data_IF_187643457327
#
_entry.id   IF_187643457327
#
_cell.length_a   1.000
_cell.length_b   1.000
_cell.length_c   1.000
_cell.angle_alpha   90.00
_cell.angle_beta   90.00
_cell.angle_gamma   90.00
#
_symmetry.space_group_name_H-M   'P 1'
#
loop_
_entity.id
_entity.type
_entity.pdbx_description
1 polymer ?
#
# COMPACT_ATOMS: atom_id res chain seq x y z
N UNK A 1 -13.85 26.84 -40.11
CA UNK A 1 -14.72 26.62 -38.79
C UNK A 1 -14.34 26.86 -37.80
N UNK A 2 -15.51 27.61 -37.02
CA UNK A 2 -15.08 27.99 -35.72
C UNK A 2 -15.07 26.94 -34.93
N UNK A 3 -14.24 27.34 -33.82
CA UNK A 3 -13.49 26.29 -32.70
C UNK A 3 -15.40 26.19 -31.99
N UNK A 4 -15.62 27.00 -31.94
CA UNK A 4 -17.15 26.91 -31.22
C UNK A 4 -18.02 25.87 -31.47
N UNK A 5 -17.87 25.48 -32.90
CA UNK A 5 -18.20 24.47 -33.29
C UNK A 5 -17.53 23.01 -33.28
N UNK A 6 -16.43 23.07 -31.98
CA UNK A 6 -15.52 21.70 -32.15
C UNK A 6 -16.02 21.18 -30.23
N UNK A 7 -16.69 22.19 -29.66
CA UNK A 7 -17.25 21.69 -28.36
C UNK A 7 -18.55 21.75 -28.30
N UNK A 8 -19.50 22.58 -29.57
CA UNK A 8 -20.47 21.77 -29.73
C UNK A 8 -21.04 20.23 -30.33
N UNK A 9 -19.69 19.98 -31.48
CA UNK A 9 -19.84 18.87 -31.67
C UNK A 9 -19.32 17.73 -31.08
N UNK A 10 -19.17 17.80 -29.54
CA UNK A 10 -18.45 16.74 -28.58
C UNK A 10 -19.86 16.45 -27.73
N UNK A 11 -20.48 17.87 -28.10
CA UNK A 11 -22.13 17.43 -27.48
C UNK A 11 -23.54 17.38 -28.29
N UNK A 12 -23.04 17.43 -29.75
CA UNK A 12 -23.91 16.79 -31.27
C UNK A 12 -23.37 15.65 -31.38
N UNK A 13 -22.56 14.92 -30.86
CA UNK A 13 -22.15 13.99 -31.52
C UNK A 13 -23.18 12.54 -31.60
N UNK A 14 -24.17 13.24 -30.95
CA UNK A 14 -25.42 11.46 -30.75
C UNK A 14 -24.96 11.56 -29.61
N UNK A 15 -24.66 12.77 -28.02
CA UNK A 15 -24.14 12.28 -27.16
C UNK A 15 -25.58 13.05 -26.29
N UNK A 16 -26.66 12.21 -25.72
CA UNK A 16 -27.48 12.44 -24.62
C UNK A 16 -27.39 12.79 -23.16
N UNK A 17 -27.26 13.72 -22.58
CA UNK A 17 -27.36 13.92 -21.25
C UNK A 17 -28.31 12.78 -20.58
N UNK A 18 -27.80 12.04 -19.92
CA UNK A 18 -28.80 10.68 -18.92
C UNK A 18 -28.76 11.06 -17.57
N UNK A 19 -27.36 12.20 -16.96
CA UNK A 19 -27.42 12.51 -15.58
C UNK A 19 -27.15 13.64 -15.31
N UNK A 20 -27.83 14.55 -14.91
CA UNK A 20 -27.20 16.46 -14.55
C UNK A 20 -26.14 16.33 -13.50
N UNK A 21 -26.53 15.63 -12.50
CA UNK A 21 -25.22 15.68 -11.37
C UNK A 21 -24.35 15.32 -11.77
N UNK A 22 -24.30 13.61 -12.35
CA UNK A 22 -22.94 12.95 -12.88
C UNK A 22 -22.26 13.43 -13.83
N UNK A 23 -23.17 14.53 -14.79
CA UNK A 23 -22.46 15.04 -16.09
C UNK A 23 -22.63 13.81 -17.17
N UNK A 24 -23.39 12.80 -16.93
CA UNK A 24 -23.33 11.50 -17.79
C UNK A 24 -23.89 11.86 -18.86
N UNK A 25 -23.10 11.32 -19.77
CA UNK A 25 -23.49 11.53 -21.65
C UNK A 25 -23.47 10.03 -21.88
N UNK A 26 -24.86 9.84 -22.63
CA UNK A 26 -25.12 8.64 -23.81
C UNK A 26 -24.49 9.02 -25.16
N UNK A 27 -24.16 7.86 -25.87
CA UNK A 27 -23.98 7.92 -27.25
C UNK A 27 -25.47 7.51 -27.94
N UNK A 28 -25.40 7.03 -29.65
CA UNK A 28 -25.91 6.77 -30.32
C UNK A 28 -25.63 4.92 -29.75
N UNK A 29 -25.16 4.71 -29.84
CA UNK A 29 -24.48 3.03 -29.53
C UNK A 29 -24.77 2.60 -27.80
N UNK A 30 -25.47 3.24 -26.98
CA UNK A 30 -25.48 3.58 -25.29
C UNK A 30 -24.51 3.56 -24.63
N UNK A 31 -22.95 3.87 -25.38
CA UNK A 31 -22.24 4.07 -24.40
C UNK A 31 -22.20 5.14 -23.10
N UNK A 32 -21.77 5.01 -22.16
CA UNK A 32 -22.22 5.82 -21.30
C UNK A 32 -20.62 6.35 -21.37
N UNK A 33 -20.73 8.02 -20.96
CA UNK A 33 -19.61 9.15 -20.52
C UNK A 33 -19.88 10.00 -20.12
N UNK A 34 -18.41 10.39 -18.81
CA UNK A 34 -17.98 11.07 -18.37
C UNK A 34 -17.46 12.19 -18.89
N UNK A 35 -17.84 13.72 -19.16
CA UNK A 35 -17.21 14.33 -19.45
C UNK A 35 -16.11 15.66 -18.44
N UNK A 36 -15.04 15.95 -18.48
CA UNK A 36 -14.47 16.81 -17.58
C UNK A 36 -13.56 17.75 -18.67
N UNK A 37 -13.52 19.16 -17.93
CA UNK A 37 -13.88 20.32 -19.53
C UNK A 37 -13.01 21.75 -18.95
N UNK A 38 -11.79 21.77 -19.38
CA UNK A 38 -11.07 23.29 -19.08
C UNK A 38 -10.70 24.02 -20.28
N UNK A 39 -11.48 25.41 -20.35
CA UNK A 39 -11.43 26.28 -20.86
C UNK A 39 -9.80 27.17 -20.47
N UNK A 40 -9.10 26.89 -21.78
CA UNK A 40 -7.54 27.55 -21.79
C UNK A 40 -7.29 28.47 -22.51
N UNK A 41 -6.87 29.97 -22.41
CA UNK A 41 -6.40 30.99 -23.09
C UNK A 41 -5.41 30.25 -24.67
N UNK A 42 -6.10 30.81 -25.54
CA UNK A 42 -5.49 30.82 -26.95
C UNK A 42 -3.80 31.68 -27.31
N UNK A 43 -2.82 30.68 -27.06
CA UNK A 43 -1.23 30.99 -27.33
C UNK A 43 -1.40 31.65 -28.59
N UNK A 44 -1.82 32.90 -29.21
CA UNK A 44 -1.95 33.43 -30.69
C UNK A 44 -0.84 33.73 -30.56
N UNK A 45 0.64 34.00 -30.00
CA UNK A 45 1.73 34.21 -30.52
C UNK A 45 2.49 32.84 -30.99
N UNK A 46 1.79 31.74 -30.50
CA UNK A 46 2.12 30.61 -31.65
C UNK A 46 1.29 29.87 -32.57
N UNK A 47 0.44 30.34 -33.07
CA UNK A 47 -0.34 30.39 -33.92
C UNK A 47 0.07 30.84 -35.65
N UNK A 48 0.14 29.93 -36.38
CA UNK A 48 0.28 30.26 -37.84
C UNK A 48 -0.44 30.77 -38.63
N UNK A 49 -0.44 31.65 -39.69
CA UNK A 49 -1.71 32.41 -40.57
C UNK A 49 -3.00 31.47 -40.69
N UNK A 50 -2.95 29.94 -41.26
CA UNK A 50 -4.18 29.27 -41.24
C UNK A 50 -5.22 29.08 -39.64
N UNK A 51 -4.33 28.88 -38.65
CA UNK A 51 -4.85 28.43 -37.63
C UNK A 51 -4.83 30.28 -37.00
N UNK A 52 -4.28 31.24 -37.03
CA UNK A 52 -5.41 32.55 -36.70
C UNK A 52 -6.54 32.73 -38.13
N UNK A 53 -6.16 32.60 -38.74
CA UNK A 53 -7.63 32.20 -39.42
C UNK A 53 -8.97 31.05 -38.98
N UNK A 54 -8.59 29.98 -38.10
CA UNK A 54 -9.36 29.09 -37.76
C UNK A 54 -9.66 29.44 -36.29
N UNK A 55 -8.84 29.88 -35.71
CA UNK A 55 -9.39 30.75 -34.63
C UNK A 55 -9.59 31.83 -34.16
N UNK A 56 -10.16 32.54 -35.76
CA UNK A 56 -10.45 33.92 -36.02
C UNK A 56 -11.75 34.11 -34.36
N UNK A 57 -11.42 35.44 -34.16
CA UNK A 57 -12.75 36.10 -32.86
C UNK A 57 -12.52 34.89 -31.58
N UNK A 58 -11.36 33.93 -31.58
CA UNK A 58 -11.55 33.34 -30.40
C UNK A 58 -10.84 34.02 -29.50
N UNK A 59 -10.74 33.57 -27.94
CA UNK A 59 -9.73 33.84 -27.25
C UNK A 59 -9.73 32.76 -26.05
N UNK A 60 -10.30 31.50 -26.30
CA UNK A 60 -9.55 30.45 -25.65
C UNK A 60 -9.70 28.95 -26.42
N UNK A 61 -8.94 28.13 -25.66
CA UNK A 61 -9.26 26.96 -26.53
C UNK A 61 -10.64 25.73 -25.47
N UNK A 62 -10.50 25.16 -25.36
CA UNK A 62 -11.07 23.63 -24.47
C UNK A 62 -10.68 22.70 -24.88
N UNK A 63 -10.32 22.09 -23.72
CA UNK A 63 -9.58 20.58 -23.24
C UNK A 63 -10.95 20.19 -22.63
N UNK A 64 -11.37 18.54 -23.31
CA UNK A 64 -12.13 18.21 -22.82
C UNK A 64 -11.26 16.40 -22.64
N UNK A 65 -11.62 15.94 -21.53
CA UNK A 65 -11.02 14.94 -20.69
C UNK A 65 -12.59 13.97 -20.81
N UNK A 66 -12.49 12.74 -21.28
CA UNK A 66 -13.81 12.19 -21.68
C UNK A 66 -13.27 10.74 -20.95
N UNK A 67 -14.04 10.23 -19.95
CA UNK A 67 -14.02 8.22 -19.50
C UNK A 67 -15.35 8.31 -19.74
N UNK A 68 -14.80 6.49 -20.33
CA UNK A 68 -15.72 5.51 -20.53
C UNK A 68 -16.41 4.94 -19.43
N UNK A 69 -18.13 4.93 -18.95
CA UNK A 69 -18.48 3.97 -18.45
C UNK A 69 -19.30 3.20 -18.64
N UNK A 70 -19.50 2.23 -17.67
CA UNK A 70 -20.30 0.78 -17.75
C UNK A 70 -21.64 0.87 -17.61
N UNK A 71 -22.08 -0.34 -17.77
CA UNK A 71 -24.03 -0.20 -17.22
C UNK A 71 -24.45 0.71 -15.83
N UNK A 72 -23.53 0.00 -14.78
CA UNK A 72 -23.82 0.31 -13.36
C UNK A 72 -22.92 1.77 -13.33
N UNK A 73 -22.52 3.12 -14.17
CA UNK A 73 -22.01 4.17 -14.40
C UNK A 73 -20.37 4.34 -13.55
N UNK A 74 -19.71 2.85 -13.47
CA UNK A 74 -18.61 2.63 -13.39
C UNK A 74 -17.31 2.79 -14.19
N UNK A 75 -15.98 3.17 -13.41
CA UNK A 75 -15.19 3.67 -14.53
C UNK A 75 -14.42 2.60 -15.56
N UNK A 76 -14.75 2.44 -16.74
CA UNK A 76 -14.03 1.72 -17.49
C UNK A 76 -12.76 1.86 -17.83
N UNK A 77 -11.40 1.44 -17.38
CA UNK A 77 -10.43 1.32 -17.70
C UNK A 77 -9.93 0.99 -18.82
N UNK A 78 -9.65 2.07 -20.04
CA UNK A 78 -9.14 1.49 -21.56
C UNK A 78 -7.70 1.66 -21.40
N UNK A 79 -7.54 0.40 -22.09
CA UNK A 79 -5.54 0.91 -22.70
C UNK A 79 -5.24 1.72 -24.00
N UNK A 80 -6.42 2.06 -24.39
CA UNK A 80 -6.44 2.49 -26.16
C UNK A 80 -7.16 3.70 -25.70
N UNK A 81 -7.02 4.62 -25.17
CA UNK A 81 -7.46 5.91 -24.56
C UNK A 81 -6.35 6.44 -25.79
N UNK A 82 -7.30 7.41 -26.57
CA UNK A 82 -6.88 8.37 -28.01
C UNK A 82 -6.78 9.77 -27.68
N UNK A 83 -5.74 10.65 -27.96
CA UNK A 83 -5.49 11.60 -28.90
C UNK A 83 -6.50 12.11 -29.92
N UNK A 84 -7.68 12.67 -29.65
CA UNK A 84 -8.57 13.21 -31.07
C UNK A 84 -8.35 14.81 -31.52
N UNK A 85 -7.38 14.90 -32.56
CA UNK A 85 -7.67 16.20 -33.23
C UNK A 85 -8.16 15.61 -33.99
N UNK A 86 -8.61 17.36 -35.08
CA UNK A 86 -9.67 17.71 -35.78
C UNK A 86 -9.56 16.42 -37.01
N UNK A 87 -8.68 15.49 -37.16
CA UNK A 87 -8.98 14.33 -37.90
C UNK A 87 -8.81 12.83 -36.93
N UNK A 88 -9.30 11.91 -37.33
CA UNK A 88 -9.53 10.78 -36.54
C UNK A 88 -7.54 10.25 -36.13
N UNK A 89 -6.84 10.07 -35.59
CA UNK A 89 -5.78 9.74 -34.85
C UNK A 89 -5.95 8.62 -34.14
N UNK A 90 -4.80 7.59 -34.11
CA UNK A 90 -4.69 6.46 -33.63
C UNK A 90 -3.42 6.67 -32.61
N UNK A 91 -3.17 7.37 -32.15
CA UNK A 91 -2.09 8.31 -31.22
C UNK A 91 -2.86 7.93 -29.68
N UNK A 92 -2.18 6.90 -29.14
CA UNK A 92 -2.30 6.45 -27.74
C UNK A 92 -1.62 7.10 -26.34
N UNK A 93 -2.71 7.75 -25.86
CA UNK A 93 -2.01 8.41 -24.70
C UNK A 93 -1.17 7.29 -23.91
N UNK A 94 -1.57 6.05 -23.44
CA UNK A 94 -1.39 5.21 -22.37
C UNK A 94 -2.28 5.70 -21.02
N UNK A 95 -2.96 7.05 -21.07
CA UNK A 95 -3.74 7.00 -20.10
C UNK A 95 -4.93 6.02 -19.98
N UNK A 96 -6.01 5.99 -18.85
CA UNK A 96 -7.67 5.85 -19.07
C UNK A 96 -8.26 5.83 -19.49
N UNK A 97 -8.07 7.42 -19.79
CA UNK A 97 -8.65 8.51 -20.52
C UNK A 97 -8.65 8.98 -22.27
N UNK A 98 -9.59 9.66 -22.69
CA UNK A 98 -9.49 10.49 -24.12
C UNK A 98 -8.74 11.61 -24.13
N UNK A 99 -8.43 12.00 -24.38
CA UNK A 99 -7.84 13.99 -24.97
C UNK A 99 -8.51 14.34 -25.84
N UNK A 100 -9.32 15.37 -26.23
CA UNK A 100 -9.73 16.02 -27.21
C UNK A 100 -9.28 17.77 -26.97
N UNK A 101 -8.36 17.75 -27.95
CA UNK A 101 -7.85 18.91 -28.32
C UNK A 101 -7.37 19.64 -29.28
N UNK A 102 -7.27 20.37 -29.47
CA UNK A 102 -6.86 21.62 -30.98
C UNK A 102 -4.94 21.02 -31.39
N UNK A 103 -4.56 19.55 -30.91
CA UNK A 103 -3.27 19.29 -31.45
C UNK A 103 -2.98 19.14 -33.20
N UNK A 104 -1.57 19.88 -33.30
CA UNK A 104 -1.28 19.60 -34.62
C UNK A 104 -0.24 18.56 -34.80
N UNK A 105 -0.92 17.74 -36.04
CA UNK A 105 -0.31 16.58 -36.37
C UNK A 105 0.87 17.14 -37.27
N UNK A 106 1.74 15.58 -37.51
CA UNK A 106 2.98 15.74 -38.79
C UNK A 106 1.72 15.43 -40.02
N UNK A 107 2.33 15.72 -41.14
CA UNK A 107 1.73 15.59 -42.64
C UNK A 107 1.41 14.39 -43.00
N UNK A 108 1.30 13.33 -41.66
CA UNK A 108 0.98 11.96 -42.25
C UNK A 108 -0.12 11.70 -41.34
N UNK A 109 -0.22 12.53 -40.26
CA UNK A 109 -1.47 12.17 -39.47
C UNK A 109 -1.41 11.16 -38.39
N UNK A 110 -0.31 10.46 -38.33
CA UNK A 110 0.59 9.64 -37.15
C UNK A 110 0.77 9.95 -36.17
N UNK A 111 1.60 11.04 -36.05
CA UNK A 111 2.01 11.71 -34.77
C UNK A 111 1.42 13.07 -34.28
N UNK A 112 1.92 13.54 -33.19
CA UNK A 112 1.30 14.65 -32.27
C UNK A 112 2.75 15.64 -33.26
N UNK A 113 3.19 16.48 -33.43
CA UNK A 113 3.96 17.52 -34.24
C UNK A 113 4.64 18.07 -33.19
N UNK A 114 6.34 17.74 -33.15
CA UNK A 114 6.83 18.09 -32.26
C UNK A 114 6.96 20.16 -32.44
N UNK A 115 6.33 20.87 -31.90
CA UNK A 115 6.05 22.07 -31.81
C UNK A 115 5.56 22.85 -30.30
N UNK A 116 5.59 23.84 -30.23
CA UNK A 116 5.29 24.74 -28.97
C UNK A 116 4.20 24.92 -28.45
N UNK A 117 3.38 24.91 -29.49
CA UNK A 117 1.89 25.07 -29.50
C UNK A 117 1.83 23.77 -29.34
N UNK A 118 2.05 22.58 -29.25
CA UNK A 118 1.70 21.21 -29.15
C UNK A 118 1.87 21.13 -27.39
N UNK A 119 3.42 21.38 -27.12
CA UNK A 119 3.98 21.54 -25.79
C UNK A 119 2.90 22.21 -24.79
N UNK A 120 2.68 23.71 -25.42
CA UNK A 120 1.56 24.29 -24.71
C UNK A 120 0.21 23.56 -24.23
N UNK A 121 -0.61 23.24 -25.20
CA UNK A 121 -1.54 22.49 -25.26
C UNK A 121 -1.31 21.02 -24.08
N UNK A 122 -0.40 20.05 -24.13
CA UNK A 122 0.05 19.14 -23.37
C UNK A 122 0.54 19.38 -21.91
N UNK A 123 0.50 20.77 -21.38
CA UNK A 123 0.62 21.33 -20.22
C UNK A 123 -0.30 21.34 -19.81
N UNK A 124 -1.15 22.52 -20.54
CA UNK A 124 -2.63 22.24 -19.63
C UNK A 124 -3.38 21.20 -19.85
N UNK A 125 -3.23 20.14 -20.61
CA UNK A 125 -4.18 18.79 -20.51
C UNK A 125 -3.67 18.08 -19.26
N UNK A 126 -1.93 18.02 -19.08
CA UNK A 126 -2.02 17.87 -17.55
C UNK A 126 -2.56 18.32 -16.23
N UNK A 127 -2.03 19.71 -16.64
CA UNK A 127 -3.01 20.59 -15.27
C UNK A 127 -4.79 20.25 -15.40
N UNK A 128 -5.51 19.95 -16.38
CA UNK A 128 -6.78 19.86 -16.36
C UNK A 128 -6.64 18.72 -16.01
N UNK A 129 -5.86 17.88 -15.72
CA UNK A 129 -6.34 16.07 -15.68
C UNK A 129 -5.91 16.49 -13.61
N UNK A 130 -4.89 16.97 -13.33
CA UNK A 130 -4.25 17.31 -11.80
C UNK A 130 -5.44 18.01 -10.95
N UNK A 131 -6.04 19.20 -12.13
CA UNK A 131 -6.90 20.42 -11.12
C UNK A 131 -8.71 19.20 -11.49
N UNK A 132 -8.88 19.75 -12.39
CA UNK A 132 -10.25 19.34 -12.56
C UNK A 132 -11.00 18.08 -13.20
N UNK A 133 -10.32 16.57 -13.41
CA UNK A 133 -10.44 15.07 -13.24
C UNK A 133 -10.46 14.94 -12.05
N UNK A 134 -9.51 15.28 -11.21
CA UNK A 134 -9.10 14.98 -9.90
C UNK A 134 -10.09 15.25 -9.25
N UNK A 135 -10.37 16.66 -8.97
CA UNK A 135 -12.18 17.41 -8.30
C UNK A 135 -13.06 16.64 -8.88
N UNK A 136 -13.45 16.15 -9.73
CA UNK A 136 -14.33 15.39 -10.11
C UNK A 136 -14.48 14.13 -9.80
N UNK A 137 -13.30 13.26 -9.77
CA UNK A 137 -13.31 11.92 -9.33
C UNK A 137 -13.58 12.20 -7.72
N UNK A 138 -12.97 13.00 -6.95
CA UNK A 138 -13.32 12.70 -5.72
C UNK A 138 -14.49 13.35 -4.94
N UNK A 139 -15.33 14.03 -5.75
CA UNK A 139 -16.88 14.76 -5.68
C UNK A 139 -17.67 13.50 -6.26
N UNK A 140 -17.20 12.25 -6.80
CA UNK A 140 -17.91 10.84 -7.30
C UNK A 140 -17.56 9.85 -6.37
N UNK A 141 -16.83 9.98 -5.20
CA UNK A 141 -15.97 9.12 -4.22
C UNK A 141 -15.56 8.01 -5.11
N UNK A 142 -14.94 8.00 -5.75
CA UNK A 142 -13.68 7.60 -6.52
C UNK A 142 -12.42 7.16 -5.52
N UNK A 143 -12.34 6.25 -5.14
CA UNK A 143 -11.40 5.90 -3.87
C UNK A 143 -9.70 5.41 -4.54
N UNK A 144 -9.94 4.97 -6.00
CA UNK A 144 -8.79 4.15 -6.81
C UNK A 144 -8.50 5.46 -7.91
N UNK A 145 -8.55 6.38 -7.46
CA UNK A 145 -8.27 7.63 -8.55
C UNK A 145 -6.62 7.42 -9.38
N UNK A 146 -5.30 6.92 -8.55
CA UNK A 146 -4.53 6.54 -8.86
C UNK A 146 -4.56 5.29 -10.48
N UNK A 147 -5.33 4.59 -10.33
CA UNK A 147 -6.08 3.66 -11.04
C UNK A 147 -6.38 4.65 -12.96
N UNK A 148 -6.43 5.55 -12.42
CA UNK A 148 -7.76 6.16 -13.61
C UNK A 148 -6.66 7.19 -14.05
N UNK A 149 -5.74 7.87 -13.49
CA UNK A 149 -4.81 8.71 -14.16
C UNK A 149 -2.72 8.33 -14.40
N UNK A 150 -3.20 7.02 -13.81
CA UNK A 150 -2.01 5.99 -14.14
C UNK A 150 -1.80 6.19 -16.34
N UNK A 151 -0.62 6.39 -16.63
CA UNK A 151 -0.22 6.43 -17.68
C UNK A 151 0.82 5.26 -17.86
N UNK A 152 0.54 4.11 -19.02
CA UNK A 152 1.56 3.66 -19.74
C UNK A 152 2.45 4.66 -20.81
N UNK A 153 4.25 4.33 -20.70
CA UNK A 153 4.64 5.42 -21.19
C UNK A 153 4.53 5.19 -22.87
N UNK A 154 4.43 5.88 -23.77
CA UNK A 154 4.56 5.52 -25.18
C UNK A 154 5.63 6.02 -25.90
N UNK A 155 6.23 4.93 -26.50
CA UNK A 155 7.72 5.77 -26.97
C UNK A 155 6.72 6.55 -28.62
N UNK A 156 6.26 7.62 -28.13
CA UNK A 156 6.07 9.17 -28.79
C UNK A 156 6.27 9.74 -28.53
N UNK A 157 7.34 10.68 -29.67
CA UNK A 157 8.02 11.86 -29.41
C UNK A 157 7.79 12.91 -27.96
N UNK A 158 7.13 13.63 -28.54
CA UNK A 158 6.63 15.03 -27.48
C UNK A 158 5.70 14.11 -25.92
N UNK A 159 5.16 13.01 -26.18
CA UNK A 159 4.55 12.77 -25.17
C UNK A 159 5.42 12.47 -23.90
N UNK A 160 6.78 11.90 -24.03
CA UNK A 160 7.40 12.44 -23.10
C UNK A 160 7.50 13.45 -22.44
N UNK A 161 6.70 14.49 -22.96
CA UNK A 161 7.10 15.78 -21.98
C UNK A 161 5.50 16.43 -21.32
N UNK A 162 4.19 15.44 -21.90
CA UNK A 162 2.92 15.24 -21.38
C UNK A 162 2.84 14.32 -20.13
N UNK A 163 3.92 13.74 -20.09
CA UNK A 163 3.98 12.28 -18.67
C UNK A 163 5.18 13.09 -17.53
N UNK A 164 6.14 13.99 -17.88
CA UNK A 164 6.32 14.87 -17.08
C UNK A 164 5.78 15.95 -16.60
N UNK A 165 5.07 16.81 -17.48
CA UNK A 165 3.87 17.27 -16.75
C UNK A 165 2.52 16.96 -16.17
N UNK A 166 2.09 15.84 -16.40
CA UNK A 166 1.60 15.25 -15.73
C UNK A 166 1.70 14.33 -13.99
N UNK A 167 3.13 13.98 -14.54
CA UNK A 167 3.38 13.63 -12.97
C UNK A 167 3.49 14.91 -11.90
N UNK A 168 4.09 15.99 -12.66
CA UNK A 168 4.36 17.30 -11.69
C UNK A 168 2.94 17.68 -11.36
N UNK A 169 1.71 17.83 -12.29
CA UNK A 169 0.52 18.29 -11.63
C UNK A 169 -0.06 17.11 -10.57
N UNK A 170 0.26 16.49 -10.35
CA UNK A 170 0.14 15.27 -9.65
C UNK A 170 0.15 15.01 -8.31
N UNK A 171 1.57 15.59 -8.41
CA UNK A 171 2.53 15.02 -7.33
C UNK A 171 2.04 15.69 -6.11
N UNK A 172 1.04 16.87 -5.88
CA UNK A 172 0.62 17.37 -4.69
C UNK A 172 -0.91 17.42 -4.83
N UNK A 173 -1.57 16.40 -5.74
CA UNK A 173 -2.70 15.76 -5.62
C UNK A 173 -2.97 14.67 -4.62
N UNK A 174 -3.83 14.72 -4.23
CA UNK A 174 -4.57 13.87 -3.40
C UNK A 174 -5.38 12.62 -4.20
N UNK A 175 -4.53 11.85 -4.67
CA UNK A 175 -4.95 10.62 -4.73
C UNK A 175 -5.06 8.87 -4.85
N UNK A 176 -4.98 9.22 -3.20
CA UNK A 176 -5.43 7.86 -2.60
C UNK A 176 -5.96 8.06 -1.49
N UNK A 177 -7.30 6.89 -1.46
CA UNK A 177 -7.96 7.59 -0.32
C UNK A 177 -7.65 6.47 0.74
N UNK A 178 -7.70 7.36 2.07
CA UNK A 178 -7.54 6.52 3.23
C UNK A 178 -9.00 6.61 3.89
N UNK A 179 -9.20 5.20 4.36
CA UNK A 179 -10.31 4.96 5.01
C UNK A 179 -10.89 5.38 6.33
N UNK A 180 -9.95 4.96 7.33
CA UNK A 180 -9.74 5.89 8.70
C UNK A 180 -9.89 7.00 8.55
N UNK A 181 -9.52 8.10 7.77
CA UNK A 181 -9.48 9.70 8.48
C UNK A 181 -10.70 10.07 7.00
N UNK A 182 -11.04 9.13 6.11
CA UNK A 182 -11.94 9.74 4.99
C UNK A 182 -11.62 11.14 4.06
N UNK A 183 -9.89 11.10 4.21
CA UNK A 183 -9.54 12.18 2.85
C UNK A 183 -8.45 11.17 1.59
N UNK A 184 -8.59 12.02 0.90
CA UNK A 184 -7.45 12.10 -0.20
C UNK A 184 -6.13 12.48 0.23
N UNK A 185 -5.14 11.71 0.13
CA UNK A 185 -3.80 11.37 0.52
C UNK A 185 -3.34 11.84 -0.43
N UNK A 186 -2.13 12.31 -0.61
CA UNK A 186 -0.85 12.60 -1.97
C UNK A 186 0.13 11.71 -1.90
N UNK A 187 1.02 11.63 -3.20
CA UNK A 187 1.78 10.53 -2.76
C UNK A 187 2.90 10.66 -1.86
N UNK A 188 3.30 11.66 -1.50
CA UNK A 188 4.24 11.32 -0.60
C UNK A 188 3.69 11.38 0.82
N UNK A 189 2.79 11.17 1.14
CA UNK A 189 1.64 10.90 2.33
C UNK A 189 1.19 9.42 2.30
N UNK A 190 1.59 8.39 1.79
CA UNK A 190 1.61 7.20 1.15
C UNK A 190 2.99 6.38 1.34
N UNK A 191 3.02 5.08 1.74
CA UNK A 191 3.78 4.06 1.34
C UNK A 191 3.62 3.08 0.48
N UNK A 192 4.43 2.26 -0.25
CA UNK A 192 4.02 0.73 -1.03
C UNK A 192 4.42 0.13 0.35
N UNK A 193 2.97 -0.91 0.72
CA UNK A 193 3.40 -1.84 1.59
C UNK A 193 3.19 -3.24 0.78
N UNK A 194 3.56 -4.51 1.50
CA UNK A 194 2.86 -5.66 1.07
C UNK A 194 1.98 -6.15 1.48
N UNK A 195 1.40 -7.32 1.52
CA UNK A 195 0.10 -7.90 2.10
C UNK A 195 0.42 -8.15 3.28
N UNK A 196 1.17 -8.68 3.86
CA UNK A 196 1.86 -8.94 4.90
C UNK A 196 2.18 -7.45 5.81
N UNK A 197 2.70 -6.76 5.72
CA UNK A 197 2.83 -5.15 6.32
C UNK A 197 1.18 -4.57 6.45
N UNK A 198 0.45 -5.01 5.74
CA UNK A 198 -0.67 -4.75 5.50
C UNK A 198 -1.89 -5.26 6.87
N UNK A 199 -1.42 -6.70 6.69
CA UNK A 199 -2.19 -7.45 7.83
C UNK A 199 -1.46 -7.15 9.09
N UNK A 200 -0.63 -6.94 9.58
CA UNK A 200 -0.07 -6.30 10.66
C UNK A 200 -0.27 -4.98 10.96
N UNK A 201 -0.53 -3.84 10.11
CA UNK A 201 -1.17 -2.33 10.52
C UNK A 201 -2.48 -2.46 10.22
N UNK A 202 -3.20 -2.97 9.05
CA UNK A 202 -4.74 -3.02 8.78
C UNK A 202 -4.68 -1.93 8.12
N UNK A 203 -5.75 -1.21 7.97
CA UNK A 203 -6.25 0.06 7.05
C UNK A 203 -5.52 1.25 7.23
N UNK A 204 -4.63 1.70 8.11
CA UNK A 204 -4.13 2.93 9.18
C UNK A 204 -2.63 3.42 8.58
N UNK A 205 -2.47 3.81 9.50
CA UNK A 205 -1.31 5.13 9.16
C UNK A 205 -0.16 4.54 9.74
N UNK A 206 0.95 4.22 8.93
CA UNK A 206 2.50 4.08 9.52
C UNK A 206 2.86 5.12 10.16
N UNK A 207 3.77 5.39 11.79
CA UNK A 207 3.88 6.40 12.49
C UNK A 207 3.01 7.71 12.16
N UNK A 208 1.48 7.29 12.27
CA UNK A 208 0.30 8.42 12.05
C UNK A 208 0.43 9.13 10.47
N UNK A 209 1.08 8.99 9.75
CA UNK A 209 1.63 9.85 9.25
C UNK A 209 1.40 9.49 7.92
N UNK A 210 1.60 8.25 7.39
CA UNK A 210 1.45 7.88 5.90
C UNK A 210 0.74 6.75 6.00
N UNK A 211 -0.19 7.00 4.74
CA UNK A 211 -0.89 5.48 4.51
C UNK A 211 -0.29 4.27 4.17
N UNK A 212 -0.55 3.04 4.39
CA UNK A 212 -0.20 1.77 3.61
C UNK A 212 -1.21 1.40 2.52
N UNK A 213 -0.36 1.24 1.42
CA UNK A 213 -1.19 0.52 0.41
C UNK A 213 -0.54 -0.39 -0.83
N UNK A 214 -1.42 -1.46 -0.77
CA UNK A 214 -0.62 -2.57 -1.80
C UNK A 214 -1.49 -2.37 -2.70
N UNK A 215 -0.96 -2.37 -3.89
CA UNK A 215 -1.00 -1.85 -5.14
C UNK A 215 -0.46 -3.25 -6.37
N UNK A 216 -1.20 -3.28 -7.74
CA UNK A 216 -0.46 -4.33 -8.44
C UNK A 216 0.56 -3.37 -9.27
N UNK A 217 1.78 -4.65 -9.49
CA UNK A 217 3.22 -4.03 -9.67
C UNK A 217 3.62 -3.13 -11.17
N UNK A 218 2.53 -2.96 -11.95
CA UNK A 218 2.59 -1.95 -12.87
C UNK A 218 2.36 -0.30 -12.15
N UNK A 219 1.35 -0.38 -11.74
CA UNK A 219 0.90 0.61 -10.96
C UNK A 219 2.11 0.96 -9.71
N UNK A 220 2.76 -0.08 -8.97
CA UNK A 220 3.87 0.34 -7.81
C UNK A 220 5.30 0.75 -8.94
N UNK A 221 5.78 -0.36 -9.89
CA UNK A 221 6.51 0.82 -11.01
C UNK A 221 6.25 1.99 -11.21
N UNK A 222 5.28 2.58 -11.61
CA UNK A 222 4.86 3.98 -11.91
C UNK A 222 5.07 5.05 -11.08
N UNK A 223 4.88 4.52 -9.56
CA UNK A 223 4.33 5.41 -8.28
C UNK A 223 5.84 5.46 -8.19
N UNK A 224 6.69 5.04 -7.73
CA UNK A 224 8.25 4.52 -7.74
C UNK A 224 8.90 5.33 -8.76
N UNK A 225 8.79 5.54 -9.61
CA UNK A 225 9.17 6.30 -10.84
C UNK A 225 8.76 7.57 -11.08
N UNK A 226 7.69 7.74 -11.05
CA UNK A 226 6.96 9.46 -11.33
C UNK A 226 6.73 10.39 -9.53
N UNK A 227 6.94 9.99 -8.72
CA UNK A 227 6.51 10.11 -7.93
C UNK A 227 7.66 9.73 -6.33
N UNK A 228 8.15 9.05 -6.72
CA UNK A 228 9.94 9.03 -5.87
C UNK A 228 8.79 8.06 -4.18
N UNK A 229 7.75 7.27 -4.40
CA UNK A 229 7.45 6.82 -3.60
C UNK A 229 8.40 5.80 -3.13
N UNK A 230 7.93 5.57 -1.41
CA UNK A 230 9.11 4.53 -1.18
C UNK A 230 8.08 3.38 -0.88
N UNK A 231 8.62 1.85 -0.84
CA UNK A 231 8.32 0.66 -0.53
C UNK A 231 8.69 0.68 1.33
N UNK A 232 7.67 0.46 1.97
CA UNK A 232 7.75 0.46 3.35
C UNK A 232 8.80 -0.99 3.67
N UNK A 233 9.96 -1.08 4.11
CA UNK A 233 11.19 -2.17 3.94
C UNK A 233 10.82 -2.89 5.49
N UNK A 234 10.91 -4.08 5.03
CA UNK A 234 10.91 -5.29 6.54
C UNK A 234 11.41 -5.34 7.61
N UNK A 235 12.71 -4.58 7.06
CA UNK A 235 13.71 -4.08 8.17
C UNK A 235 13.42 -2.87 9.53
N UNK A 236 12.59 -1.92 8.59
CA UNK A 236 12.13 -1.12 9.26
C UNK A 236 10.96 -1.04 9.63
N UNK A 237 10.20 -2.10 9.52
CA UNK A 237 9.24 -2.28 9.85
C UNK A 237 9.74 -3.12 11.74
N UNK A 238 10.24 -4.48 11.35
CA UNK A 238 10.98 -4.87 12.45
C UNK A 238 11.87 -3.78 13.21
N UNK A 239 12.62 -3.02 12.77
CA UNK A 239 13.04 -1.92 13.64
C UNK A 239 11.79 -1.20 14.32
N UNK A 240 11.00 -0.71 14.47
CA UNK A 240 10.33 -0.24 15.16
C UNK A 240 9.19 -0.88 15.91
N UNK A 241 9.11 -2.46 15.29
CA UNK A 241 8.17 -3.29 16.08
C UNK A 241 7.70 -2.66 17.05
N UNK A 242 8.64 -2.75 18.41
CA UNK A 242 8.69 -3.02 19.91
C UNK A 242 7.44 -1.46 20.41
N UNK A 243 7.86 -0.81 19.55
CA UNK A 243 6.74 0.39 19.61
C UNK A 243 5.78 0.51 19.12
N UNK A 244 5.72 -0.49 18.23
CA UNK A 244 3.76 -0.53 17.73
C UNK A 244 3.36 -1.32 18.64
N UNK A 245 3.93 -2.51 19.42
CA UNK A 245 3.26 -3.05 20.08
C UNK A 245 3.19 -2.57 21.70
N UNK A 246 4.42 -1.58 21.63
CA UNK A 246 3.82 -0.68 23.25
C UNK A 246 2.68 0.24 23.22
N UNK A 247 2.22 0.33 21.81
CA UNK A 247 0.90 1.36 21.81
C UNK A 247 -0.40 0.44 21.93
N UNK A 248 -0.21 -0.65 21.69
CA UNK A 248 -1.57 -1.54 22.41
C UNK A 248 -1.56 -2.69 23.34
N UNK A 249 -0.93 -2.64 24.14
CA UNK A 249 -0.10 -4.02 24.83
C UNK A 249 -1.38 -5.22 25.01
N UNK A 250 -2.39 -4.88 24.61
CA UNK A 250 -3.57 -5.45 25.57
C UNK A 250 -4.54 -5.83 24.39
N UNK A 251 -3.99 -5.61 23.21
CA UNK A 251 -4.95 -6.07 21.63
C UNK A 251 -4.50 -7.22 21.60
N UNK A 252 -4.73 -8.45 21.70
CA UNK A 252 -4.49 -9.91 21.34
C UNK A 252 -4.46 -10.17 19.84
N UNK A 253 -5.12 -9.41 19.13
CA UNK A 253 -4.96 -9.67 17.32
C UNK A 253 -4.15 -8.89 17.02
N UNK A 254 -3.51 -7.57 17.77
CA UNK A 254 -2.41 -7.34 17.75
C UNK A 254 -0.84 -8.04 17.92
N UNK A 255 -1.14 -8.42 18.71
CA UNK A 255 -0.07 -9.70 18.99
C UNK A 255 0.08 -10.65 18.47
N UNK A 256 -0.82 -11.58 17.97
CA UNK A 256 -1.46 -12.55 16.95
C UNK A 256 -0.53 -12.35 15.56
N UNK A 257 -1.43 -10.93 15.21
CA UNK A 257 -0.50 -10.35 13.96
C UNK A 257 0.83 -10.20 13.71
N UNK A 258 1.93 -9.44 14.81
CA UNK A 258 3.00 -9.66 15.15
C UNK A 258 3.66 -10.85 14.80
N UNK A 259 3.35 -11.85 15.49
CA UNK A 259 3.39 -12.91 15.74
C UNK A 259 3.85 -13.61 14.39
N UNK A 260 2.66 -13.59 13.13
CA UNK A 260 2.36 -14.22 11.93
C UNK A 260 3.23 -12.98 11.00
N UNK A 261 3.32 -11.73 11.18
CA UNK A 261 4.53 -10.99 10.96
C UNK A 261 5.77 -11.36 10.98
N UNK A 262 6.22 -11.45 11.59
CA UNK A 262 7.79 -12.34 12.13
C UNK A 262 7.96 -13.36 11.73
N UNK A 263 7.31 -14.22 11.56
CA UNK A 263 7.30 -15.68 10.83
C UNK A 263 7.08 -16.00 9.53
N UNK A 264 6.56 -15.11 8.93
CA UNK A 264 6.64 -14.89 7.84
C UNK A 264 7.82 -14.29 6.99
N UNK A 265 8.39 -13.74 8.06
CA UNK A 265 9.76 -12.59 7.38
C UNK A 265 11.12 -13.77 8.05
N UNK A 266 10.71 -14.81 8.93
CA UNK A 266 12.13 -15.57 9.69
C UNK A 266 13.10 -15.70 8.80
N UNK A 267 13.07 -16.28 7.44
CA UNK A 267 14.03 -16.57 6.83
C UNK A 267 14.68 -15.38 6.07
N UNK A 268 14.12 -14.05 6.59
CA UNK A 268 15.05 -12.39 6.22
C UNK A 268 15.92 -12.47 7.44
N UNK A 269 17.66 -12.92 7.09
CA UNK A 269 18.70 -12.75 8.12
C UNK A 269 19.15 -11.28 8.59
N UNK A 270 18.28 -11.02 8.61
CA UNK A 270 18.19 -9.25 9.63
C UNK A 270 18.70 -9.92 10.86
N UNK A 271 19.98 -9.72 11.48
CA UNK A 271 20.31 -9.29 12.44
C UNK A 271 19.86 -8.90 13.84
N UNK A 272 18.95 -7.67 13.14
CA UNK A 272 17.86 -6.77 14.08
C UNK A 272 16.93 -8.17 14.74
N UNK A 273 16.42 -9.20 14.02
CA UNK A 273 15.29 -9.78 14.63
C UNK A 273 15.82 -10.76 15.61
N UNK A 274 17.10 -11.02 15.62
CA UNK A 274 18.01 -11.75 16.51
C UNK A 274 18.21 -10.69 17.82
N UNK A 275 18.56 -9.49 17.82
CA UNK A 275 19.01 -8.88 18.63
C UNK A 275 17.72 -7.94 19.02
N UNK A 276 16.26 -7.84 18.52
CA UNK A 276 15.24 -7.10 19.26
C UNK A 276 14.49 -8.22 20.28
N UNK A 277 13.73 -7.38 21.03
CA UNK A 277 12.97 -8.00 22.22
C UNK A 277 11.32 -7.48 21.26
N UNK A 278 11.40 -8.95 20.64
CA UNK A 278 10.08 -8.69 20.60
C UNK A 278 8.95 -9.98 20.67
N UNK A 279 9.41 -11.19 22.03
CA UNK A 279 8.59 -11.41 22.59
C UNK A 279 7.73 -10.65 23.59
N UNK A 280 6.78 -10.55 24.25
CA UNK A 280 5.90 -10.18 25.14
C UNK A 280 6.32 -11.09 26.41
N UNK A 281 6.75 -11.52 27.31
CA UNK A 281 6.68 -12.20 28.29
C UNK A 281 6.54 -11.39 29.68
N UNK A 282 5.94 -11.87 30.83
CA UNK A 282 5.47 -11.67 31.96
C UNK A 282 6.47 -11.75 33.07
N UNK A 283 6.71 -10.70 33.47
CA UNK A 283 6.78 -10.86 35.33
C UNK A 283 6.07 -10.13 35.83
N UNK A 284 5.55 -10.64 36.95
CA UNK A 284 5.24 -10.17 38.29
C UNK A 284 4.27 -8.74 38.06
N UNK A 285 3.10 -8.98 36.52
CA UNK A 285 1.99 -7.98 36.39
C UNK A 285 2.91 -6.91 35.45
N UNK A 286 4.08 -6.92 34.55
CA UNK A 286 4.61 -6.48 33.87
C UNK A 286 5.52 -7.25 32.81
N UNK A 287 4.67 -6.34 31.52
CA UNK A 287 5.47 -6.82 30.16
C UNK A 287 6.62 -6.58 30.20
N UNK A 288 7.08 -7.34 29.78
CA UNK A 288 8.99 -7.51 29.23
C UNK A 288 8.94 -8.13 27.87
N UNK A 289 10.14 -7.14 26.99
CA UNK A 289 10.01 -8.12 25.74
C UNK A 289 11.21 -8.99 26.00
N UNK A 290 11.27 -9.63 25.27
CA UNK A 290 12.70 -10.47 25.10
C UNK A 290 13.01 -10.88 23.55
N UNK A 291 14.43 -11.21 23.58
CA UNK A 291 14.57 -12.05 22.06
C UNK A 291 14.80 -13.74 22.11
N UNK A 292 13.87 -14.15 21.54
CA UNK A 292 13.89 -15.71 21.69
C UNK A 292 15.16 -16.49 21.32
N UNK A 293 15.69 -15.59 20.41
CA UNK A 293 16.91 -16.05 19.71
C UNK A 293 17.96 -16.36 20.99
N UNK A 294 17.80 -15.33 22.28
CA UNK A 294 19.16 -15.22 23.01
C UNK A 294 18.74 -16.28 24.17
N UNK A 295 17.17 -15.64 24.69
CA UNK A 295 16.70 -16.35 25.94
C UNK A 295 15.46 -17.72 25.22
N UNK A 296 15.75 -18.60 26.01
CA UNK A 296 14.78 -19.67 25.73
C UNK A 296 13.01 -19.27 26.13
N UNK A 297 12.61 -18.82 25.94
CA UNK A 297 10.90 -18.55 25.97
C UNK A 297 10.06 -19.88 25.79
N UNK A 298 9.23 -19.89 26.29
CA UNK A 298 8.28 -21.06 26.43
C UNK A 298 6.59 -20.78 26.41
N UNK A 299 6.13 -21.10 25.96
CA UNK A 299 4.35 -21.21 25.88
C UNK A 299 4.14 -22.76 26.74
N UNK A 300 2.98 -22.75 26.80
CA UNK A 300 2.02 -23.42 27.57
C UNK A 300 0.75 -24.09 26.78
N UNK A 301 0.79 -25.21 25.97
CA UNK A 301 -0.26 -25.71 25.32
C UNK A 301 -1.17 -26.35 25.90
N UNK A 302 -0.82 -27.01 27.47
CA UNK A 302 -1.99 -27.46 28.23
C UNK A 302 -1.73 -27.06 29.58
N UNK A 303 -2.71 -26.02 30.21
CA UNK A 303 -2.21 -25.59 31.26
C UNK A 303 -3.01 -26.60 32.50
N UNK A 304 -2.77 -28.02 32.11
CA UNK A 304 -3.49 -28.80 33.52
C UNK A 304 -1.82 -29.46 33.36
N UNK A 305 -1.10 -29.68 33.23
CA UNK A 305 0.56 -30.43 33.43
C UNK A 305 1.48 -28.54 34.13
N UNK A 306 1.18 -27.88 34.57
CA UNK A 306 1.84 -26.69 34.67
C UNK A 306 2.76 -27.26 36.22
N UNK A 307 4.22 -27.33 35.49
CA UNK A 307 5.45 -27.88 36.30
C UNK A 307 5.53 -27.07 37.64
N UNK A 308 5.03 -27.28 39.01
CA UNK A 308 5.13 -26.07 40.15
C UNK A 308 6.87 -26.33 40.10
N UNK A 309 7.00 -24.96 40.27
CA UNK A 309 8.59 -23.83 40.52
C UNK A 309 8.50 -23.42 41.64
N UNK A 310 9.83 -23.72 42.20
CA UNK A 310 9.55 -22.28 43.41
C UNK A 310 9.61 -21.12 42.58
N UNK A 311 9.06 -20.34 43.69
CA UNK A 311 8.91 -18.75 43.03
C UNK A 311 10.37 -18.39 42.29
N UNK A 312 11.34 -18.23 43.00
CA UNK A 312 12.81 -17.65 42.53
C UNK A 312 13.12 -18.56 41.24
N UNK A 313 12.55 -19.84 41.16
CA UNK A 313 13.04 -20.43 39.82
C UNK A 313 12.13 -20.05 38.27
N UNK A 314 10.89 -19.96 38.59
CA UNK A 314 9.63 -19.03 37.98
C UNK A 314 9.98 -18.07 37.61
N UNK A 315 10.62 -17.39 38.14
CA UNK A 315 11.32 -15.36 37.67
C UNK A 315 12.64 -15.78 36.89
N UNK A 316 12.95 -17.13 36.30
CA UNK A 316 14.23 -17.32 35.54
C UNK A 316 13.47 -18.53 34.33
N UNK A 317 12.32 -18.31 34.10
CA UNK A 317 11.75 -18.82 32.75
C UNK A 317 10.77 -18.26 32.12
N UNK A 318 11.12 -17.27 31.24
CA UNK A 318 10.24 -16.68 30.64
C UNK A 318 9.12 -17.54 29.82
N UNK A 319 8.01 -17.04 30.74
CA UNK A 319 6.59 -17.79 29.42
C UNK A 319 5.87 -16.75 28.89
N UNK A 320 5.45 -16.97 27.10
CA UNK A 320 4.59 -16.12 26.83
C UNK A 320 3.12 -16.09 27.58
N UNK A 321 2.23 -15.37 27.14
CA UNK A 321 0.98 -15.02 28.02
C UNK A 321 -0.27 -15.89 27.38
N UNK A 322 -0.81 -16.50 28.06
CA UNK A 322 -1.88 -17.49 28.03
C UNK A 322 -3.40 -16.59 26.49
N UNK A 323 -2.58 -15.95 26.56
CA UNK A 323 -4.00 -14.58 25.60
C UNK A 323 -3.14 -15.10 24.24
N UNK A 324 -1.55 -15.61 24.11
CA UNK A 324 -1.30 -15.60 22.95
C UNK A 324 -1.34 -16.83 21.99
N UNK A 325 -2.57 -16.76 21.32
CA UNK A 325 -2.57 -18.50 20.70
C UNK A 325 -2.37 -18.28 19.43
N UNK A 326 -1.63 -19.54 19.62
CA UNK A 326 -1.12 -19.94 18.30
C UNK A 326 -1.74 -20.46 17.33
N UNK A 327 -1.82 -20.14 15.72
CA UNK A 327 -2.44 -21.09 14.53
C UNK A 327 -1.46 -22.45 14.86
N UNK A 328 -2.29 -23.65 14.34
CA UNK A 328 -1.57 -24.78 13.98
C UNK A 328 -0.58 -25.17 13.60
N UNK A 329 0.08 -23.88 13.23
CA UNK A 329 1.36 -24.49 12.05
C UNK A 329 2.59 -24.36 13.06
N UNK A 330 2.60 -25.46 14.09
CA UNK A 330 3.59 -25.28 15.00
C UNK A 330 5.08 -25.09 14.97
N UNK A 331 5.69 -25.81 14.14
CA UNK A 331 6.89 -26.10 13.58
C UNK A 331 7.68 -24.89 13.25
N UNK A 332 6.69 -23.84 13.00
CA UNK A 332 7.94 -22.44 12.61
C UNK A 332 8.29 -21.44 13.75
N UNK A 333 7.87 -22.07 15.14
CA UNK A 333 7.91 -20.96 16.35
C UNK A 333 9.04 -21.15 16.77
N UNK A 334 9.93 -22.63 16.59
CA UNK A 334 11.36 -22.44 17.08
C UNK A 334 12.08 -22.06 16.03
N UNK A 335 12.25 -21.26 15.12
CA UNK A 335 12.52 -20.25 14.17
C UNK A 335 12.68 -18.87 15.37
N UNK A 336 11.63 -18.70 15.88
CA UNK A 336 11.59 -17.52 16.46
C UNK A 336 12.19 -17.45 18.05
N UNK A 337 12.80 -18.92 18.33
CA UNK A 337 13.07 -19.43 19.77
C UNK A 337 12.34 -19.77 20.57
N UNK A 338 11.01 -19.49 20.51
CA UNK A 338 9.90 -20.20 21.08
C UNK A 338 10.12 -21.86 21.67
N UNK A 339 9.62 -22.00 22.31
CA UNK A 339 9.83 -23.54 22.56
C UNK A 339 8.83 -24.10 23.22
N UNK A 340 8.16 -25.12 23.28
CA UNK A 340 6.94 -25.75 23.80
C UNK A 340 7.44 -26.05 25.75
N UNK A 341 6.76 -25.93 26.57
CA UNK A 341 7.41 -25.75 28.45
C UNK A 341 6.68 -27.03 28.51
N UNK A 342 7.79 -28.00 27.54
CA UNK A 342 8.02 -29.50 28.10
C UNK A 342 8.99 -30.05 28.56
N UNK A 343 8.97 -31.31 29.74
CA UNK A 343 10.11 -31.60 30.80
C UNK A 343 11.32 -31.71 29.89
N UNK A 344 11.82 -31.92 29.09
CA UNK A 344 12.89 -31.81 28.10
C UNK A 344 13.46 -30.71 28.43
N UNK A 345 12.65 -29.83 27.65
CA UNK A 345 13.07 -28.17 27.28
C UNK A 345 13.32 -27.42 28.13
N UNK A 346 12.75 -27.74 29.55
CA UNK A 346 13.10 -26.94 31.04
C UNK A 346 14.37 -27.77 31.55
N UNK A 347 13.97 -29.02 31.92
CA UNK A 347 15.72 -29.56 32.53
C UNK A 347 17.09 -29.31 31.80
N UNK A 348 16.73 -28.73 30.30
CA UNK A 348 18.60 -28.02 29.48
C UNK A 348 18.17 -26.80 30.38
N UNK A 349 17.19 -26.32 30.26
CA UNK A 349 17.34 -24.22 30.72
C UNK A 349 17.86 -24.65 31.97
N UNK A 350 17.01 -25.03 32.85
CA UNK A 350 17.30 -25.39 34.14
C UNK A 350 18.92 -25.83 34.23
N UNK A 351 19.52 -26.62 33.88
CA UNK A 351 20.72 -27.02 33.48
C UNK A 351 21.87 -25.74 33.26
N UNK A 352 21.52 -25.18 32.02
CA UNK A 352 22.29 -23.87 31.83
C UNK A 352 22.47 -22.68 32.85
N UNK A 353 20.49 -22.74 33.35
CA UNK A 353 21.03 -21.68 34.71
C UNK A 353 21.99 -22.39 35.61
N UNK A 354 22.05 -23.16 36.26
CA UNK A 354 22.81 -24.33 37.22
C UNK A 354 24.35 -24.04 36.64
N UNK A 355 24.19 -24.00 35.51
CA UNK A 355 26.05 -23.46 35.26
C UNK A 355 26.69 -22.05 35.31
N UNK A 356 25.47 -21.15 34.95
CA UNK A 356 25.75 -19.63 34.47
C UNK A 356 25.52 -19.17 35.92
N UNK A 357 24.50 -19.35 37.06
CA UNK A 357 24.63 -18.75 38.32
C UNK A 357 25.37 -19.12 39.25
N UNK A 358 25.81 -18.25 40.31
CA UNK A 358 26.86 -18.17 41.25
C UNK A 358 25.79 -18.85 42.39
N UNK A 359 24.71 -18.44 42.87
CA UNK A 359 23.94 -18.55 43.48
C UNK A 359 24.25 -19.66 44.20
N UNK A 360 24.40 -20.32 45.40
CA UNK A 360 24.21 -21.57 45.73
C UNK A 360 23.05 -22.07 45.92
N UNK A 361 21.93 -20.86 46.87
CA UNK A 361 20.36 -20.86 47.17
C UNK A 361 19.90 -21.31 45.55
N UNK A 362 19.85 -20.45 44.81
CA UNK A 362 19.43 -21.21 43.26
C UNK A 362 20.03 -22.91 42.89
N UNK A 363 21.10 -22.51 42.78
CA UNK A 363 21.41 -24.14 42.62
C UNK A 363 20.92 -25.34 43.44
N UNK A 364 21.05 -25.12 44.71
CA UNK A 364 20.30 -26.10 45.52
C UNK A 364 18.64 -26.19 44.78
N UNK A 365 17.77 -24.81 44.96
CA UNK A 365 16.57 -25.43 43.98
C UNK A 365 16.43 -25.95 43.00
N UNK A 366 17.46 -25.52 41.94
CA UNK A 366 17.03 -26.54 40.99
C UNK A 366 17.95 -27.59 40.75
N UNK A 367 18.92 -27.97 41.55
CA UNK A 367 19.13 -29.51 41.50
C UNK A 367 17.59 -30.26 42.32
N UNK A 368 17.07 -29.86 43.70
CA UNK A 368 16.03 -30.53 43.78
C UNK A 368 15.20 -30.35 42.89
N UNK A 369 14.52 -29.64 41.73
CA UNK A 369 14.02 -29.56 40.78
C UNK A 369 14.06 -30.71 40.18
N UNK A 370 15.17 -30.75 39.48
CA UNK A 370 16.06 -31.80 38.40
C UNK A 370 15.88 -33.12 39.19
N UNK A 371 16.21 -33.41 40.22
CA UNK A 371 15.68 -34.78 41.27
C UNK A 371 14.61 -35.23 41.08
N UNK A 372 13.33 -34.44 41.48
CA UNK A 372 12.36 -34.62 41.51
C UNK A 372 11.22 -35.38 40.33
N UNK A 373 11.94 -34.46 39.11
CA UNK A 373 11.29 -34.67 38.15
C UNK A 373 12.30 -35.77 37.72
N UNK A 374 13.32 -37.03 37.86
CA UNK A 374 13.67 -37.77 37.42
C UNK A 374 13.29 -38.52 38.07
N UNK A 375 12.40 -38.69 39.20
CA UNK A 375 11.51 -39.72 40.32
C UNK A 375 10.37 -39.75 39.81
N UNK A 376 9.63 -38.92 39.03
CA UNK A 376 8.15 -39.16 38.52
C UNK A 376 8.51 -39.64 37.31
N UNK A 377 9.74 -39.29 36.22
CA UNK A 377 10.06 -40.63 35.24
C UNK A 377 9.80 -42.24 35.66
N UNK A 378 10.98 -41.76 36.65
CA UNK A 378 11.14 -44.03 37.04
C UNK A 378 10.59 -44.22 37.82
N UNK A 379 9.11 -43.20 38.29
CA UNK A 379 7.72 -43.44 38.85
C UNK A 379 6.80 -44.45 37.39
N UNK A 380 6.39 -43.18 36.31
CA UNK A 380 5.97 -43.54 35.55
C UNK A 380 6.07 -44.53 34.39
N UNK A 381 7.24 -45.10 34.86
CA UNK A 381 8.29 -46.25 33.45
C UNK A 381 7.80 -47.29 34.58
N UNK A 382 7.46 -47.31 36.08
CA UNK A 382 6.96 -48.55 36.01
C UNK A 382 5.26 -49.02 36.08
N UNK A 383 5.07 -48.32 35.85
CA UNK A 383 3.31 -48.14 35.87
C UNK A 383 3.11 -48.63 34.05
N UNK A 384 4.21 -48.86 33.18
CA UNK A 384 3.66 -49.36 31.90
C UNK A 384 4.75 -50.33 31.60
N UNK A 385 5.09 -51.23 32.47
CA UNK A 385 4.98 -52.97 32.39
C UNK A 385 4.23 -53.54 32.69
#
# INVERSE_FOLDING_TARGET
MSLEFLVENMSEEGFTKIDDALDIYTNERGEHYMFVTKKVPLPTELLNDEERWTFEGQKHFKIVLSLRLDASHCIVYNSVAKIYSYESTKILTGCGFNIHAPFRLDSHCHYLQECAFNDYILRHTAEAIGENLIYRLKSLDIREIYKIVYFEKRDVGILKYFYSYLADALQDRGIFYAYGPGKYMCPGEVLIACDEDLQLFGETLYEDKKLLISVEQKYEKWLIENFHMQRLRVADVLENIESIVQCDLFDDKLLGRVYSYLLANADLESEALHQKKILPVFDQDQILFVSGFEEDVYYLYDAQEAFSFAPNLKEKIDTLHEIVTFPDTFNRYEELGIKEYNQRNILQKLKKISQSTEDRTLKTEISKAILNQRKIDAENWNIVQ
#
